data_IF_658487083525
#
_entry.id   IF_658487083525
#
_cell.length_a   1.000
_cell.length_b   1.000
_cell.length_c   1.000
_cell.angle_alpha   90.00
_cell.angle_beta   90.00
_cell.angle_gamma   90.00
#
_symmetry.space_group_name_H-M   'P 1'
#
loop_
_entity.id
_entity.type
_entity.pdbx_description
1 polymer ?
#
# COMPACT_ATOMS: atom_id res chain seq x y z
N UNK A 1 -5.38 35.12 -20.92
CA UNK A 1 -5.98 34.42 -19.72
C UNK A 1 -6.95 33.29 -19.78
N UNK A 2 -6.82 32.47 -20.37
CA UNK A 2 -8.57 31.56 -20.88
C UNK A 2 -8.58 31.30 -19.24
N UNK A 3 -10.46 31.82 -18.97
CA UNK A 3 -10.71 31.57 -17.78
C UNK A 3 -11.37 30.11 -18.18
N UNK A 4 -10.82 28.90 -17.61
CA UNK A 4 -10.96 27.75 -17.69
C UNK A 4 -13.26 27.64 -17.59
N UNK A 5 -13.88 27.21 -18.59
CA UNK A 5 -15.13 27.30 -18.74
C UNK A 5 -15.47 25.67 -17.58
N UNK A 6 -16.85 25.89 -16.73
CA UNK A 6 -17.46 25.28 -15.73
C UNK A 6 -17.47 23.70 -16.38
N UNK A 7 -17.63 23.57 -17.99
CA UNK A 7 -17.47 22.35 -18.55
C UNK A 7 -16.22 21.92 -18.73
N UNK A 8 -14.44 22.42 -18.74
CA UNK A 8 -13.63 21.50 -17.90
C UNK A 8 -13.44 20.92 -16.80
N UNK A 9 -14.08 21.71 -15.90
CA UNK A 9 -13.90 21.04 -14.48
C UNK A 9 -14.72 19.96 -14.57
N UNK A 10 -15.69 19.97 -15.42
CA UNK A 10 -17.11 18.65 -15.36
C UNK A 10 -16.04 17.55 -15.98
N UNK A 11 -15.42 17.80 -16.99
CA UNK A 11 -14.71 16.89 -17.81
C UNK A 11 -14.02 16.35 -17.04
N UNK A 12 -12.93 17.40 -16.48
CA UNK A 12 -11.38 16.77 -15.55
C UNK A 12 -12.66 16.16 -14.43
N UNK A 13 -13.49 16.05 -13.60
CA UNK A 13 -13.80 15.66 -12.87
C UNK A 13 -14.49 14.02 -13.33
N UNK A 14 -15.22 13.96 -13.97
CA UNK A 14 -15.46 12.97 -14.78
C UNK A 14 -14.70 11.74 -15.07
N UNK A 15 -13.21 12.62 -15.77
CA UNK A 15 -12.20 11.61 -16.48
C UNK A 15 -11.74 11.49 -15.14
N UNK A 16 -11.68 12.03 -13.89
CA UNK A 16 -11.14 11.88 -12.19
C UNK A 16 -11.84 10.43 -11.80
N UNK A 17 -12.94 10.66 -11.91
CA UNK A 17 -13.95 9.70 -10.91
C UNK A 17 -14.64 8.47 -12.17
N UNK A 18 -14.33 8.74 -13.31
CA UNK A 18 -14.93 7.16 -14.23
C UNK A 18 -13.75 7.27 -14.92
N UNK A 19 -12.25 7.07 -14.85
CA UNK A 19 -11.46 6.77 -15.93
C UNK A 19 -11.92 5.53 -16.71
N UNK A 20 -12.09 6.25 -18.41
CA UNK A 20 -12.65 5.12 -19.59
C UNK A 20 -10.93 4.62 -19.85
N UNK A 21 -10.77 3.97 -18.81
CA UNK A 21 -9.39 2.73 -19.19
C UNK A 21 -10.05 2.04 -20.43
N UNK A 22 -9.28 2.14 -21.28
CA UNK A 22 -9.34 0.97 -22.58
C UNK A 22 -8.52 -0.40 -21.50
N UNK A 23 -9.36 -1.83 -21.75
CA UNK A 23 -8.62 -2.78 -20.75
C UNK A 23 -7.35 -3.32 -21.70
N UNK A 24 -7.77 -3.47 -22.95
CA UNK A 24 -6.17 -3.66 -24.11
C UNK A 24 -4.82 -2.68 -23.31
N UNK A 25 -5.59 -1.12 -23.57
CA UNK A 25 -4.27 -0.30 -23.85
C UNK A 25 -3.52 -0.50 -22.11
N UNK A 26 -4.70 -0.94 -20.96
CA UNK A 26 -4.05 -0.58 -19.92
C UNK A 26 -3.31 -2.16 -19.86
N UNK A 27 -3.59 -3.19 -20.31
CA UNK A 27 -2.77 -4.43 -20.26
C UNK A 27 -1.28 -4.14 -20.71
N UNK A 28 -1.41 -3.77 -22.15
CA UNK A 28 -0.50 -3.13 -22.94
C UNK A 28 0.86 -2.16 -21.85
N UNK A 29 0.21 -1.02 -20.93
CA UNK A 29 1.07 0.21 -20.44
C UNK A 29 1.13 -1.04 -19.21
N UNK A 30 0.42 -1.98 -18.54
CA UNK A 30 1.17 -2.82 -17.46
C UNK A 30 1.70 -3.87 -17.88
N UNK A 31 2.35 -4.11 -18.66
CA UNK A 31 3.30 -4.93 -19.57
C UNK A 31 4.46 -4.64 -19.93
N UNK A 32 4.50 -3.38 -20.48
CA UNK A 32 5.75 -2.61 -20.63
C UNK A 32 6.38 -1.75 -18.98
N UNK A 33 5.61 -1.42 -18.42
CA UNK A 33 5.76 -1.10 -17.03
C UNK A 33 6.87 -2.05 -15.97
N UNK A 34 6.26 -3.48 -16.26
CA UNK A 34 6.63 -4.64 -15.34
C UNK A 34 7.67 -4.89 -16.11
N UNK A 35 7.77 -4.74 -17.11
CA UNK A 35 9.81 -5.37 -17.54
C UNK A 35 10.58 -3.86 -17.64
N UNK A 36 10.41 -3.15 -17.05
CA UNK A 36 11.18 -1.75 -17.39
C UNK A 36 11.25 -1.33 -15.61
N UNK A 37 10.94 -1.55 -14.41
CA UNK A 37 10.76 -1.09 -12.94
C UNK A 37 10.39 -2.58 -12.20
N UNK A 38 11.18 -2.51 -11.19
CA UNK A 38 11.09 -3.23 -10.18
C UNK A 38 9.51 -3.04 -9.40
N UNK A 39 8.62 -3.91 -9.19
CA UNK A 39 7.55 -4.21 -8.84
C UNK A 39 7.23 -3.00 -7.06
N UNK A 40 5.94 -2.19 -7.19
CA UNK A 40 5.98 -1.44 -6.15
C UNK A 40 5.42 -2.29 -5.26
N UNK A 41 6.44 -1.50 -4.17
CA UNK A 41 6.10 -2.36 -2.74
C UNK A 41 5.11 -1.24 -2.04
N UNK A 42 4.10 -1.72 -1.54
CA UNK A 42 3.03 -0.86 -0.77
C UNK A 42 3.72 -1.35 1.15
N UNK A 43 4.15 -0.51 1.63
CA UNK A 43 3.89 -1.54 3.35
C UNK A 43 2.83 -0.67 4.50
N UNK A 44 1.99 -1.65 4.13
CA UNK A 44 1.00 -1.18 5.66
C UNK A 44 1.69 -1.09 6.77
N UNK A 45 1.18 -0.16 7.32
CA UNK A 45 1.76 0.08 8.91
C UNK A 45 0.45 0.53 9.79
N UNK A 46 0.69 0.04 10.98
CA UNK A 46 -0.77 0.68 11.95
C UNK A 46 -0.67 -0.63 13.45
N UNK A 47 -1.83 -0.20 14.34
CA UNK A 47 -1.42 -0.91 15.21
C UNK A 47 -1.93 -2.66 14.93
N UNK A 48 -2.14 -3.31 16.02
CA UNK A 48 -3.00 -4.62 15.52
C UNK A 48 -4.62 -4.18 15.46
N UNK A 49 -5.28 -5.13 14.87
CA UNK A 49 -6.31 -4.65 14.59
C UNK A 49 -6.90 -3.71 13.96
N UNK A 50 -6.48 -2.91 13.42
CA UNK A 50 -5.94 -1.85 12.70
C UNK A 50 -7.39 -2.22 11.48
N UNK A 51 -6.46 -2.81 11.07
CA UNK A 51 -7.52 -3.74 9.64
C UNK A 51 -6.44 -3.51 8.44
N UNK A 52 -5.28 -4.10 8.38
CA UNK A 52 -4.42 -4.07 7.62
C UNK A 52 -4.75 -4.79 6.67
N UNK A 53 -4.87 -6.68 7.23
CA UNK A 53 -4.88 -7.29 6.88
C UNK A 53 -6.21 -7.45 5.93
N UNK A 54 -7.30 -6.71 6.76
CA UNK A 54 -8.50 -6.79 5.84
C UNK A 54 -8.55 -5.72 4.49
N UNK A 55 -7.81 -4.61 4.81
CA UNK A 55 -7.41 -3.88 3.26
C UNK A 55 -6.76 -4.88 2.02
N UNK A 56 -5.86 -5.39 2.63
CA UNK A 56 -5.46 -6.42 1.60
C UNK A 56 -6.43 -7.68 1.20
N UNK A 57 -6.85 -8.03 2.00
CA UNK A 57 -8.28 -9.25 1.74
C UNK A 57 -9.69 -7.99 0.65
N UNK A 58 -9.52 -7.22 1.07
CA UNK A 58 -10.48 -6.42 0.29
C UNK A 58 -10.17 -6.41 -1.11
N UNK A 59 -8.96 -5.83 -1.21
CA UNK A 59 -8.70 -5.56 -2.47
C UNK A 59 -8.19 -6.42 -3.45
N UNK A 60 -7.50 -7.82 -2.36
CA UNK A 60 -7.69 -8.89 -3.67
C UNK A 60 -8.28 -9.97 -4.12
N UNK A 61 -9.33 -9.37 -3.32
CA UNK A 61 -10.82 -10.81 -3.15
C UNK A 61 -10.55 -11.91 -2.73
N UNK A 62 -9.13 -11.29 -1.86
CA UNK A 62 -9.00 -13.06 -1.31
C UNK A 62 -9.53 -13.41 0.41
N UNK A 63 -10.65 -14.21 0.04
CA UNK A 63 -11.42 -14.56 1.39
C UNK A 63 -10.33 -15.20 2.55
N UNK A 64 -8.81 -16.07 2.15
CA UNK A 64 -7.95 -16.49 2.58
C UNK A 64 -6.58 -15.35 2.36
N UNK A 65 -6.29 -14.25 3.01
CA UNK A 65 -5.19 -13.83 3.02
C UNK A 65 -4.36 -14.81 3.91
N UNK A 66 -4.30 -16.48 3.87
CA UNK A 66 -3.02 -17.12 4.21
C UNK A 66 -2.27 -18.26 3.17
N UNK A 67 -3.66 -18.21 2.08
CA UNK A 67 -3.33 -19.42 0.77
C UNK A 67 -3.51 -18.80 -0.70
N UNK A 68 -2.95 -17.79 -0.61
CA UNK A 68 -2.64 -17.53 -2.16
C UNK A 68 -1.40 -17.75 -2.64
N UNK A 69 -0.93 -18.42 -4.13
CA UNK A 69 0.05 -18.40 -4.60
C UNK A 69 1.05 -17.45 -4.73
N UNK A 70 0.97 -16.30 -4.24
CA UNK A 70 1.73 -15.42 -4.03
C UNK A 70 2.38 -14.74 -2.36
N UNK A 71 1.91 -15.63 -1.33
CA UNK A 71 2.29 -15.50 -0.30
C UNK A 71 4.01 -15.75 -0.04
N UNK A 72 4.35 -14.83 0.44
CA UNK A 72 6.08 -15.15 0.69
C UNK A 72 6.33 -14.79 2.41
N UNK A 73 6.74 -15.57 2.70
CA UNK A 73 7.09 -15.07 4.31
C UNK A 73 8.05 -14.17 4.51
N UNK A 74 8.55 -13.26 4.57
CA UNK A 74 10.04 -11.96 4.60
C UNK A 74 10.55 -12.40 5.65
N UNK A 75 10.42 -12.15 6.37
CA UNK A 75 10.55 -12.53 7.87
C UNK A 75 9.60 -12.63 8.97
N UNK A 76 9.57 -13.32 10.31
CA UNK A 76 8.91 -14.03 11.30
C UNK A 76 7.88 -12.95 11.41
N UNK A 77 7.30 -11.81 11.37
CA UNK A 77 6.32 -10.71 11.49
C UNK A 77 6.00 -9.83 10.38
N UNK A 78 6.84 -9.96 9.19
CA UNK A 78 6.51 -9.16 7.84
C UNK A 78 5.95 -10.79 6.46
N UNK A 79 4.83 -10.01 5.83
CA UNK A 79 4.58 -11.17 4.92
C UNK A 79 4.17 -10.07 3.02
N UNK A 80 4.66 -10.50 2.38
CA UNK A 80 4.19 -10.49 0.88
C UNK A 80 3.48 -10.95 0.45
N UNK A 81 2.32 -10.17 -0.46
CA UNK A 81 0.90 -10.42 -1.04
C UNK A 81 0.86 -9.94 -2.34
N UNK A 82 1.38 -10.59 -3.49
CA UNK A 82 1.22 -10.11 -4.93
C UNK A 82 -0.50 -10.05 -5.32
N UNK A 83 -0.47 -8.61 -6.17
CA UNK A 83 -1.83 -8.74 -6.54
C UNK A 83 -1.61 -7.79 -8.28
N UNK A 84 -2.23 -8.24 -8.90
CA UNK A 84 -2.90 -9.59 -8.69
C UNK A 84 -1.82 -10.94 -8.79
N UNK A 85 -2.65 -12.05 -8.31
CA UNK A 85 -1.10 -13.04 -8.11
C UNK A 85 -0.43 -13.81 -9.25
N UNK A 86 -1.65 -14.18 -10.44
CA UNK A 86 -0.71 -14.62 -11.55
C UNK A 86 0.01 -13.13 -12.47
N UNK A 87 -0.28 -12.15 -11.88
CA UNK A 87 0.66 -11.27 -12.83
C UNK A 87 0.48 -9.87 -11.87
N UNK A 88 1.70 -9.66 -10.73
CA UNK A 88 1.37 -8.89 -9.93
C UNK A 88 1.54 -7.52 -10.54
N UNK A 89 0.93 -6.49 -10.35
CA UNK A 89 1.31 -5.16 -10.43
C UNK A 89 1.82 -3.78 -9.45
N UNK A 90 1.01 -4.89 -8.23
CA UNK A 90 1.68 -4.28 -6.78
C UNK A 90 1.92 -5.47 -5.55
N UNK A 91 3.01 -4.87 -4.88
CA UNK A 91 3.02 -5.89 -4.02
C UNK A 91 2.58 -5.08 -2.58
N UNK A 92 2.13 -5.86 -1.73
CA UNK A 92 1.38 -5.57 -0.15
C UNK A 92 2.62 -5.73 0.63
N UNK A 93 3.49 -5.27 1.40
CA UNK A 93 4.01 -5.87 2.81
C UNK A 93 2.88 -5.74 3.80
N UNK A 94 2.86 -6.49 4.38
CA UNK A 94 1.90 -6.75 5.35
C UNK A 94 3.02 -7.16 6.82
N UNK A 95 3.03 -5.85 7.85
CA UNK A 95 3.80 -6.44 8.96
C UNK A 95 2.86 -6.71 10.23
N UNK A 96 3.44 -7.41 11.33
CA UNK A 96 2.67 -7.63 12.91
C UNK A 96 2.19 -6.32 12.94
N UNK A 97 0.74 -5.64 14.11
CA UNK A 97 0.74 -4.65 14.41
C UNK A 97 1.59 -3.84 15.21
N UNK A 98 1.59 -2.90 15.33
CA UNK A 98 2.52 -1.92 16.33
C UNK A 98 1.48 -1.98 17.72
N UNK A 99 2.37 -2.06 18.59
CA UNK A 99 2.24 -2.13 20.21
C UNK A 99 1.65 -3.32 20.91
N UNK A 100 1.88 -4.45 19.57
CA UNK A 100 1.84 -6.07 20.41
C UNK A 100 2.99 -6.18 21.48
N UNK A 101 2.64 -6.87 22.61
CA UNK A 101 3.44 -7.18 23.69
C UNK A 101 4.49 -8.37 23.28
N UNK A 102 5.69 -7.95 23.40
CA UNK A 102 7.14 -8.85 22.59
C UNK A 102 7.57 -8.30 21.55
N UNK A 103 6.54 -7.43 21.02
CA UNK A 103 7.36 -7.09 19.29
C UNK A 103 7.83 -5.57 19.37
N UNK A 104 9.13 -6.31 18.87
CA UNK A 104 10.77 -5.04 18.95
C UNK A 104 9.94 -4.98 17.36
N UNK A 105 9.71 -3.51 16.86
CA UNK A 105 9.50 -3.06 15.01
C UNK A 105 10.83 -2.98 14.73
N UNK A 106 11.75 -2.35 15.22
CA UNK A 106 13.01 -1.85 14.66
C UNK A 106 13.67 -2.50 13.92
N UNK A 107 13.62 -4.26 14.25
CA UNK A 107 14.40 -4.92 13.10
C UNK A 107 13.47 -5.13 11.73
N UNK A 108 12.31 -5.01 11.93
CA UNK A 108 11.20 -5.22 10.49
C UNK A 108 11.35 -3.71 9.82
N UNK A 109 11.35 -2.80 10.58
CA UNK A 109 11.13 -1.57 10.02
C UNK A 109 12.34 -1.17 9.31
N UNK A 110 13.68 -1.96 9.56
CA UNK A 110 14.95 -1.32 8.56
C UNK A 110 14.78 -2.26 7.15
N UNK A 111 14.02 -3.40 7.24
CA UNK A 111 13.64 -4.39 6.24
C UNK A 111 12.81 -4.43 5.91
N UNK A 112 12.02 -3.74 6.14
CA UNK A 112 10.77 -3.14 5.41
C UNK A 112 10.92 -1.76 4.60
N UNK A 113 11.94 -0.99 5.41
CA UNK A 113 12.41 0.19 4.58
C UNK A 113 13.23 0.10 3.31
N UNK A 114 13.92 -1.39 3.33
CA UNK A 114 14.61 -1.46 2.25
C UNK A 114 14.07 -1.85 0.83
N UNK A 115 12.43 -2.24 0.95
CA UNK A 115 11.90 -3.02 0.46
C UNK A 115 10.97 -2.13 -0.41
N UNK A 116 9.83 -1.17 0.86
CA UNK A 116 9.04 -0.27 0.64
C UNK A 116 9.32 0.74 -0.68
N UNK A 117 8.26 1.33 -1.23
CA UNK A 117 8.60 2.43 -2.39
C UNK A 117 7.35 3.47 -1.80
N UNK A 118 6.04 2.94 -1.20
CA UNK A 118 5.29 4.20 -0.58
C UNK A 118 4.96 3.15 0.88
N UNK A 119 3.96 4.19 1.83
CA UNK A 119 3.58 4.03 2.60
C UNK A 119 2.04 4.31 3.08
N UNK A 120 0.91 2.88 3.40
CA UNK A 120 -0.56 2.83 3.79
C UNK A 120 -0.20 2.84 5.31
N UNK A 121 -0.67 4.19 5.67
CA UNK A 121 -1.24 3.87 7.47
C UNK A 121 -2.18 3.77 8.09
N UNK A 122 -1.95 2.30 8.37
CA UNK A 122 -3.77 2.39 8.91
C UNK A 122 -4.09 2.40 10.38
N UNK A 123 -5.26 3.53 10.13
CA UNK A 123 -5.58 3.94 11.65
C UNK A 123 -6.86 3.91 12.00
N UNK A 124 -7.13 3.17 13.23
CA UNK A 124 -8.72 2.81 13.30
C UNK A 124 -9.38 4.15 13.95
N UNK A 125 -10.40 4.94 13.00
CA UNK A 125 -11.29 6.32 13.68
C UNK A 125 -11.40 6.08 15.17
N UNK A 126 -11.76 5.48 15.95
CA UNK A 126 -12.06 4.53 17.34
C UNK A 126 -10.92 5.20 18.01
N UNK A 127 -9.84 4.85 17.50
CA UNK A 127 -8.82 4.68 18.74
C UNK A 127 -8.10 5.96 18.65
N UNK A 128 -8.29 6.49 19.86
CA UNK A 128 -7.65 8.00 20.26
C UNK A 128 -6.23 7.87 20.54
N UNK A 129 -5.00 7.05 20.34
CA UNK A 129 -3.93 6.70 20.78
C UNK A 129 -3.25 6.11 19.21
N UNK A 130 -2.56 6.70 18.44
CA UNK A 130 -2.18 6.69 17.32
C UNK A 130 -0.41 6.76 17.84
N UNK A 131 0.33 7.23 19.13
CA UNK A 131 1.42 7.43 18.71
C UNK A 131 2.41 6.44 18.00
N UNK A 132 2.19 4.91 18.41
CA UNK A 132 2.72 4.40 17.83
C UNK A 132 2.71 4.22 16.80
N UNK A 133 1.94 4.53 16.08
CA UNK A 133 1.65 4.31 14.07
C UNK A 133 2.47 5.83 14.27
N UNK A 134 2.43 7.12 14.52
CA UNK A 134 3.05 8.30 14.39
C UNK A 134 4.03 8.28 14.33
N UNK A 135 4.53 7.71 15.54
CA UNK A 135 6.28 7.48 15.85
C UNK A 135 6.97 6.77 14.67
N UNK A 136 6.12 5.60 13.92
CA UNK A 136 6.82 4.68 12.97
C UNK A 136 7.24 5.65 11.29
N UNK A 137 5.76 6.33 11.63
CA UNK A 137 5.83 7.59 10.33
C UNK A 137 6.79 8.50 10.39
N UNK A 138 7.25 8.99 11.27
CA UNK A 138 7.98 9.94 11.71
C UNK A 138 9.35 9.56 11.49
N UNK A 139 9.49 8.37 12.08
CA UNK A 139 11.15 8.11 11.75
C UNK A 139 11.42 7.57 10.24
N UNK A 140 10.43 6.45 9.15
CA UNK A 140 10.09 6.94 8.06
C UNK A 140 10.09 7.69 7.38
N UNK A 141 9.49 8.91 7.70
CA UNK A 141 9.72 9.83 6.31
C UNK A 141 10.64 10.88 6.92
N UNK A 142 11.26 10.92 7.88
CA UNK A 142 12.73 11.52 7.83
C UNK A 142 13.90 10.77 7.51
N UNK A 143 13.70 9.77 7.35
CA UNK A 143 14.97 9.04 6.20
C UNK A 143 14.61 8.74 4.72
N UNK A 144 13.26 8.77 4.82
CA UNK A 144 12.40 8.97 3.00
C UNK A 144 11.50 10.59 2.90
N UNK A 145 11.98 11.41 2.86
CA UNK A 145 10.68 12.53 2.89
C UNK A 145 9.97 12.65 1.18
N UNK A 146 10.59 11.81 -0.03
CA UNK A 146 9.93 11.57 -0.67
C UNK A 146 9.01 10.51 -1.10
N UNK A 147 8.93 9.94 0.01
CA UNK A 147 7.95 8.92 -0.05
C UNK A 147 6.55 9.29 -0.25
N UNK A 148 5.32 8.76 -1.19
CA UNK A 148 4.53 8.90 -0.62
C UNK A 148 3.73 8.26 0.62
N UNK A 149 2.63 8.82 1.30
CA UNK A 149 2.00 8.19 2.19
C UNK A 149 0.94 8.54 2.44
N UNK A 150 -0.30 7.33 2.58
CA UNK A 150 -1.98 7.06 2.36
C UNK A 150 -2.14 6.62 3.58
N UNK A 151 -3.10 7.63 3.83
CA UNK A 151 -4.29 7.55 5.13
C UNK A 151 -5.19 7.16 5.12
#
# INVERSE_FOLDING_TARGET
MERWSLDHWRRLREALLNPRVDPEQLAVAIGVAREQQPLPVLWLIGKAQAGKTSIIRALTGSETAEIGNGFQPCTRTARFYDFPAEAPVVRFLDTKGLGEVAYDPSQDIDYCEAQAHLLLAVMKATDIRQDAVLTVLRQVRKRHPEWPVLI
#
